data_IF_741052895508
#
_entry.id   IF_741052895508
#
_cell.length_a   1.000
_cell.length_b   1.000
_cell.length_c   1.000
_cell.angle_alpha   90.00
_cell.angle_beta   90.00
_cell.angle_gamma   90.00
#
_symmetry.space_group_name_H-M   'P 1'
#
loop_
_entity.id
_entity.type
_entity.pdbx_description
1 polymer ?
#
# COMPACT_ATOMS: atom_id res chain seq x y z
N UNK A 1 7.69 3.80 4.88
CA UNK A 1 7.52 4.92 4.42
C UNK A 1 6.74 5.08 5.32
N UNK A 2 6.67 6.71 6.25
CA UNK A 2 5.94 7.36 7.15
C UNK A 2 6.27 9.02 6.67
N UNK A 3 5.21 9.80 6.60
CA UNK A 3 5.50 10.83 7.24
C UNK A 3 6.18 11.27 8.84
N UNK A 4 6.06 12.68 8.90
CA UNK A 4 6.46 12.86 10.11
C UNK A 4 5.39 12.74 11.47
N UNK A 5 4.38 12.36 10.92
CA UNK A 5 2.97 11.82 11.43
C UNK A 5 2.29 11.04 11.29
N UNK A 6 3.59 9.67 11.32
CA UNK A 6 2.82 8.28 11.53
C UNK A 6 2.00 8.04 10.30
N UNK A 7 1.63 8.67 8.99
CA UNK A 7 0.42 8.12 8.38
C UNK A 7 1.41 7.26 7.12
N UNK A 8 0.75 6.59 6.55
CA UNK A 8 1.21 5.53 5.65
C UNK A 8 1.07 6.54 4.24
N UNK A 9 2.49 6.40 3.78
CA UNK A 9 2.59 7.59 2.45
C UNK A 9 2.04 6.62 0.92
N UNK A 10 1.19 7.48 0.43
CA UNK A 10 0.51 6.16 -0.85
C UNK A 10 1.19 7.04 -2.48
N UNK A 11 1.00 8.50 -1.91
CA UNK A 11 1.47 9.43 -3.44
C UNK A 11 2.10 10.53 -3.21
N UNK A 12 2.29 10.86 -4.31
CA UNK A 12 2.67 12.39 -4.58
C UNK A 12 1.84 13.05 -5.78
N UNK A 13 1.26 14.39 -5.61
CA UNK A 13 0.78 15.16 -6.37
C UNK A 13 2.09 16.40 -6.51
N UNK A 14 1.70 17.76 -7.27
CA UNK A 14 2.16 18.76 -7.26
C UNK A 14 2.68 19.78 -6.47
N UNK A 15 0.89 19.41 -5.72
CA UNK A 15 0.62 20.23 -4.37
C UNK A 15 1.14 19.30 -2.71
N UNK A 16 1.10 18.27 -2.61
CA UNK A 16 1.32 17.46 -1.97
C UNK A 16 1.74 16.29 -1.80
N UNK A 17 2.06 15.67 -0.24
CA UNK A 17 2.26 14.27 -0.03
C UNK A 17 0.34 13.71 0.19
N UNK A 18 0.11 12.53 -0.63
CA UNK A 18 -0.94 11.94 -0.45
C UNK A 18 -0.60 10.46 0.76
N UNK A 19 -1.30 10.84 1.90
CA UNK A 19 -1.07 9.65 3.14
C UNK A 19 -2.42 9.12 3.33
N UNK A 20 -2.64 7.83 4.01
CA UNK A 20 -3.50 7.17 4.52
C UNK A 20 -3.27 7.35 5.61
N UNK A 21 -4.56 7.01 6.63
CA UNK A 21 -4.58 7.70 7.75
C UNK A 21 -4.26 6.49 8.35
N UNK A 22 -4.22 5.55 9.34
CA UNK A 22 -3.82 4.33 9.48
C UNK A 22 -5.13 4.08 9.73
N UNK A 23 -5.74 4.45 11.18
CA UNK A 23 -6.93 3.80 11.74
C UNK A 23 -8.54 4.05 10.67
N UNK A 24 -7.95 4.61 9.45
CA UNK A 24 -9.07 4.68 8.24
C UNK A 24 -8.51 3.15 7.45
N UNK A 25 -7.44 2.70 7.76
CA UNK A 25 -6.82 1.46 6.70
C UNK A 25 -8.25 0.66 6.74
N UNK A 26 -9.01 0.07 7.84
CA UNK A 26 -9.72 -0.49 7.82
C UNK A 26 -11.34 -0.56 7.64
N UNK A 27 -11.27 0.35 6.62
CA UNK A 27 -12.27 0.35 5.66
C UNK A 27 -11.84 -0.10 4.05
N UNK A 28 -12.69 -1.04 3.34
CA UNK A 28 -12.13 -1.64 2.10
C UNK A 28 -11.35 -0.82 1.20
N UNK A 29 -10.44 -0.77 0.19
CA UNK A 29 -9.82 -0.19 0.02
C UNK A 29 -9.64 -0.95 -1.88
N UNK A 30 -10.09 -0.54 -2.95
CA UNK A 30 -9.47 -0.91 -4.51
C UNK A 30 -8.78 0.01 -5.06
N UNK A 31 -7.94 -1.04 -5.61
CA UNK A 31 -6.51 -1.12 -6.34
C UNK A 31 -6.89 -1.55 -7.91
N UNK A 32 -7.09 -0.69 -8.74
CA UNK A 32 -7.66 -0.89 -10.01
C UNK A 32 -6.71 -0.24 -10.97
N UNK A 33 -6.72 -0.84 -12.59
CA UNK A 33 -5.83 -0.14 -13.37
C UNK A 33 -5.78 -1.33 -14.88
N UNK A 34 -4.93 -0.94 -15.62
CA UNK A 34 -4.88 -1.51 -16.58
C UNK A 34 -3.69 -2.50 -16.53
N UNK A 35 -3.40 -3.26 -17.07
CA UNK A 35 -2.06 -4.29 -17.37
C UNK A 35 -0.56 -3.00 -17.39
N UNK A 36 0.53 -3.39 -16.62
CA UNK A 36 1.25 -2.27 -16.68
C UNK A 36 1.23 -1.30 -15.82
N UNK A 37 0.26 -0.78 -15.19
CA UNK A 37 -0.04 0.48 -14.72
C UNK A 37 0.39 0.55 -12.88
N UNK A 38 1.22 -0.67 -12.60
CA UNK A 38 1.81 -0.36 -10.97
C UNK A 38 0.75 -1.16 -10.17
N UNK A 39 -0.42 -1.85 -10.57
CA UNK A 39 -0.70 -2.10 -9.40
C UNK A 39 -0.61 -3.54 -8.52
N UNK A 40 0.08 -4.35 -8.75
CA UNK A 40 1.11 -5.62 -8.31
C UNK A 40 2.02 -4.76 -6.99
N UNK A 41 2.56 -3.41 -7.89
CA UNK A 41 3.86 -2.97 -6.80
C UNK A 41 3.33 -2.20 -5.58
N UNK A 42 2.01 -1.64 -6.20
CA UNK A 42 1.57 -0.58 -4.63
C UNK A 42 0.87 -1.44 -3.79
N UNK A 43 0.36 -2.52 -4.27
CA UNK A 43 0.02 -3.80 -3.15
C UNK A 43 0.88 -4.17 -2.30
N UNK A 44 2.44 -4.50 -3.38
CA UNK A 44 3.39 -4.92 -2.33
C UNK A 44 3.95 -3.73 -1.58
N UNK A 45 3.82 -2.75 -2.05
CA UNK A 45 4.12 -1.31 -1.28
C UNK A 45 3.19 -1.03 -0.30
N UNK A 46 2.47 -0.91 -0.21
CA UNK A 46 1.01 -1.14 0.92
C UNK A 46 1.22 -2.11 1.79
N UNK A 47 1.45 -3.09 1.46
CA UNK A 47 1.89 -4.73 2.24
C UNK A 47 2.87 -4.39 3.34
N UNK A 48 3.91 -3.41 2.78
CA UNK A 48 5.57 -3.43 3.28
C UNK A 48 5.06 -2.33 3.86
N UNK A 49 4.80 -1.35 4.16
CA UNK A 49 4.43 -0.02 4.59
C UNK A 49 3.15 -0.72 6.18
N UNK A 50 2.43 -1.14 5.78
CA UNK A 50 1.52 -1.81 6.84
C UNK A 50 2.11 -2.76 7.83
N UNK A 51 3.11 -3.40 7.33
CA UNK A 51 4.07 -5.03 7.78
C UNK A 51 5.11 -3.58 8.67
N UNK A 52 5.58 -2.99 8.27
CA UNK A 52 6.38 -1.57 9.26
C UNK A 52 5.70 -0.89 9.94
N UNK A 53 4.54 -0.67 10.58
CA UNK A 53 3.74 -0.59 10.94
C UNK A 53 3.41 -1.49 12.41
N UNK A 54 3.62 -2.51 12.28
CA UNK A 54 3.47 -3.73 12.72
C UNK A 54 2.22 -4.49 12.81
N UNK A 55 1.29 -4.21 11.88
CA UNK A 55 -0.15 -5.02 10.99
C UNK A 55 0.40 -6.24 10.34
N UNK A 56 0.05 -6.92 11.01
CA UNK A 56 -0.05 -8.60 10.01
C UNK A 56 -0.77 -7.94 8.72
N UNK A 57 -0.37 -8.68 7.87
CA UNK A 57 -0.71 -8.45 6.27
C UNK A 57 -1.18 -9.82 5.94
N UNK A 58 -1.92 -10.24 5.17
CA UNK A 58 -2.55 -11.42 4.57
C UNK A 58 -2.95 -10.97 2.88
N UNK A 59 -2.06 -11.80 2.07
CA UNK A 59 -2.59 -11.45 0.87
C UNK A 59 -2.53 -12.63 0.12
N UNK A 60 -3.96 -13.08 -0.67
CA UNK A 60 -3.90 -13.78 -1.66
C UNK A 60 -3.55 -13.20 -2.20
N UNK A 61 -2.67 -14.39 -3.21
CA UNK A 61 -1.87 -13.93 -4.69
C UNK A 61 -2.07 -14.68 -5.47
N UNK A 62 -3.06 -14.59 -6.32
CA UNK A 62 -3.36 -15.51 -7.54
C UNK A 62 -2.92 -15.39 -8.45
N UNK A 63 -1.66 -14.79 -8.61
CA UNK A 63 -0.72 -14.63 -10.17
C UNK A 63 0.85 -15.10 -9.90
N UNK A 64 0.95 -15.13 -8.08
CA UNK A 64 1.89 -15.26 -7.86
C UNK A 64 3.14 -13.62 -7.92
N UNK A 65 2.54 -12.84 -8.08
CA UNK A 65 3.38 -11.64 -8.34
C UNK A 65 3.42 -10.68 -6.93
N UNK A 66 3.18 -11.41 -6.27
CA UNK A 66 3.29 -11.05 -4.48
C UNK A 66 4.39 -11.89 -4.00
N UNK A 67 4.67 -12.89 -4.50
CA UNK A 67 5.60 -13.88 -3.46
C UNK A 67 6.83 -13.09 -3.34
N UNK A 68 7.42 -12.10 -3.86
CA UNK A 68 8.44 -11.14 -3.75
C UNK A 68 8.88 -10.46 -2.37
N UNK A 69 7.81 -10.53 -1.80
CA UNK A 69 7.50 -9.90 -0.72
C UNK A 69 7.38 -10.36 0.25
N UNK A 70 7.24 -11.55 0.73
CA UNK A 70 6.96 -12.71 1.42
C UNK A 70 8.31 -13.46 2.04
#
# INVERSE_FOLDING_TARGET
MFDNSKRAFIAINDEAEVCLIPKMANRHGLITGATGTGKTVTLQTLSETFSEMGVPVFAADMKGDLSGVA
#
